data_IF_958434653680
#
_entry.id   IF_958434653680
#
_cell.length_a   1.000
_cell.length_b   1.000
_cell.length_c   1.000
_cell.angle_alpha   90.00
_cell.angle_beta   90.00
_cell.angle_gamma   90.00
#
_symmetry.space_group_name_H-M   'P 1'
#
loop_
_entity.id
_entity.type
_entity.pdbx_description
1 polymer ?
#
# COMPACT_ATOMS: atom_id res chain seq x y z
N UNK A 1 0.04 -1.13 17.00
CA UNK A 1 1.69 -1.40 16.80
C UNK A 1 1.65 -0.95 14.99
N UNK A 2 2.45 -0.16 14.50
CA UNK A 2 2.38 0.98 13.43
C UNK A 2 3.95 0.39 13.01
N UNK A 3 3.36 -0.08 11.37
CA UNK A 3 4.93 -0.46 10.43
C UNK A 3 4.88 1.13 9.94
N UNK A 4 6.02 1.36 10.13
CA UNK A 4 7.03 2.20 9.09
C UNK A 4 8.11 2.02 8.27
N UNK A 5 7.84 2.67 7.18
CA UNK A 5 9.10 2.61 5.99
C UNK A 5 9.86 3.60 5.50
N UNK A 6 11.04 3.63 5.65
CA UNK A 6 12.12 5.07 5.14
C UNK A 6 12.34 5.13 4.07
N UNK A 7 11.55 6.29 3.63
CA UNK A 7 11.43 6.58 1.95
C UNK A 7 12.98 6.71 1.38
N UNK A 8 13.98 7.01 2.27
CA UNK A 8 15.16 6.95 1.71
C UNK A 8 16.13 5.81 1.47
N UNK A 9 16.12 4.93 2.25
CA UNK A 9 16.03 3.40 2.09
C UNK A 9 15.89 1.94 2.13
N UNK A 10 13.95 2.06 2.19
CA UNK A 10 13.28 1.16 2.39
C UNK A 10 13.54 0.64 3.78
N UNK A 11 14.19 1.05 4.42
CA UNK A 11 13.97 0.19 6.15
C UNK A 11 12.93 0.02 6.56
N UNK A 12 12.31 -0.66 6.93
CA UNK A 12 11.51 -0.93 7.38
C UNK A 12 11.18 -1.56 9.30
N UNK A 13 10.47 -0.99 10.04
CA UNK A 13 10.20 -1.77 11.41
C UNK A 13 9.09 -1.37 12.19
N UNK A 14 8.71 -1.97 13.05
CA UNK A 14 7.63 -1.76 13.95
C UNK A 14 7.51 -0.66 15.38
N UNK A 15 6.98 0.11 15.48
CA UNK A 15 6.63 0.85 16.48
C UNK A 15 5.22 1.25 17.37
N UNK A 16 5.30 1.26 18.63
CA UNK A 16 4.21 1.67 19.28
C UNK A 16 3.51 3.42 19.12
N UNK A 17 4.35 3.91 18.64
CA UNK A 17 4.45 5.82 18.75
C UNK A 17 4.62 6.60 17.44
N UNK A 18 3.47 7.23 17.11
CA UNK A 18 3.62 7.75 16.04
C UNK A 18 3.35 9.28 17.13
N UNK A 19 3.57 10.16 16.74
CA UNK A 19 3.64 11.44 17.33
C UNK A 19 2.65 12.33 15.91
N UNK A 20 1.17 12.50 16.33
CA UNK A 20 0.12 13.16 15.44
C UNK A 20 0.78 14.63 15.47
N UNK A 21 1.68 14.96 16.39
CA UNK A 21 1.50 16.70 16.17
C UNK A 21 3.04 16.82 15.80
N UNK A 22 3.93 16.13 15.40
CA UNK A 22 5.47 16.14 14.83
C UNK A 22 6.14 15.14 13.76
N UNK A 23 6.13 15.55 12.64
CA UNK A 23 6.47 14.55 11.68
C UNK A 23 8.62 14.08 12.11
N UNK A 24 8.65 14.46 13.49
CA UNK A 24 9.90 14.72 13.96
C UNK A 24 10.37 13.81 14.98
N UNK A 25 9.88 12.60 15.31
CA UNK A 25 10.02 11.71 16.22
C UNK A 25 10.55 10.43 15.67
N UNK A 26 10.34 9.60 14.51
CA UNK A 26 10.76 8.82 13.95
C UNK A 26 11.94 8.49 12.89
N UNK A 27 12.95 8.49 13.11
CA UNK A 27 14.05 8.62 12.84
C UNK A 27 14.46 7.09 12.15
N UNK A 28 14.88 6.76 10.51
CA UNK A 28 15.36 5.52 10.75
C UNK A 28 16.57 5.35 10.99
N UNK A 29 17.00 4.01 11.58
CA UNK A 29 18.24 3.80 12.57
C UNK A 29 19.00 3.84 11.18
N UNK A 30 18.73 3.00 10.14
CA UNK A 30 19.90 2.60 9.33
C UNK A 30 20.75 3.85 8.41
N UNK A 31 19.66 5.02 8.29
CA UNK A 31 20.84 6.25 7.56
C UNK A 31 20.25 7.38 8.05
N UNK A 32 19.71 7.61 9.41
CA UNK A 32 19.28 9.13 10.10
C UNK A 32 18.42 9.75 9.31
N UNK A 33 17.13 8.94 8.28
CA UNK A 33 16.22 9.94 7.87
C UNK A 33 15.09 10.41 8.41
N UNK A 34 14.16 11.30 8.56
CA UNK A 34 13.13 11.77 9.11
C UNK A 34 12.05 11.70 7.83
N UNK A 35 12.53 11.33 6.93
CA UNK A 35 11.48 10.71 6.28
C UNK A 35 11.10 9.42 6.12
N UNK A 36 9.97 9.21 6.65
CA UNK A 36 9.63 7.96 6.81
C UNK A 36 7.89 7.51 7.01
N UNK A 37 7.21 7.18 6.88
CA UNK A 37 5.66 7.02 6.53
C UNK A 37 5.38 5.56 7.10
N UNK A 38 4.13 5.42 7.31
CA UNK A 38 3.33 4.39 7.82
C UNK A 38 3.05 3.77 6.90
N UNK A 39 2.93 2.43 6.72
CA UNK A 39 2.61 1.61 5.31
C UNK A 39 1.79 0.21 5.88
N UNK A 40 0.80 -0.26 5.34
CA UNK A 40 0.03 -1.27 5.57
C UNK A 40 0.46 -2.20 4.23
N UNK A 41 0.77 -4.16 4.78
CA UNK A 41 0.76 -4.24 3.79
C UNK A 41 -0.49 -5.85 4.11
N UNK A 42 -0.70 -6.03 2.48
CA UNK A 42 -2.15 -6.85 2.50
C UNK A 42 -1.69 -7.76 1.67
N UNK A 43 -2.44 -9.31 1.99
CA UNK A 43 -1.80 -10.58 1.28
C UNK A 43 -3.25 -10.90 0.29
N UNK A 44 -3.11 -11.23 -0.48
CA UNK A 44 -4.00 -11.79 -1.61
C UNK A 44 -4.12 -13.23 -1.15
N UNK A 45 -5.57 -13.10 -0.74
CA UNK A 45 -6.15 -14.93 0.30
C UNK A 45 -6.96 -15.36 -0.98
N UNK A 46 -7.02 -14.69 -2.06
CA UNK A 46 -8.42 -15.39 -3.37
C UNK A 46 -7.66 -14.98 -4.48
N UNK A 47 -6.74 -15.98 -5.44
CA UNK A 47 -6.61 -14.93 -6.69
C UNK A 47 -7.75 -15.06 -7.69
N UNK A 48 -7.52 -13.54 -8.71
CA UNK A 48 -8.38 -13.11 -9.04
C UNK A 48 -8.12 -12.31 -10.29
N UNK A 49 -9.30 -12.23 -11.53
CA UNK A 49 -8.13 -11.09 -12.63
C UNK A 49 -8.70 -9.48 -11.96
N UNK A 50 -8.52 -8.57 -12.29
CA UNK A 50 -8.35 -6.94 -12.37
C UNK A 50 -8.50 -6.47 -13.22
N UNK A 51 -9.37 -5.58 -13.77
CA UNK A 51 -9.72 -4.32 -14.88
C UNK A 51 -7.79 -3.75 -14.55
N UNK A 52 -7.35 -3.50 -16.09
CA UNK A 52 -5.87 -2.74 -15.83
C UNK A 52 -6.53 -0.88 -15.52
N UNK A 53 -6.05 0.00 -14.75
CA UNK A 53 -6.40 1.52 -15.17
C UNK A 53 -5.23 1.93 -15.89
N UNK A 54 -5.00 2.89 -16.56
CA UNK A 54 -4.34 4.13 -17.14
C UNK A 54 -3.87 4.72 -15.87
N UNK A 55 -2.40 5.30 -16.02
CA UNK A 55 -2.39 6.74 -15.55
C UNK A 55 -2.75 7.59 -14.47
N UNK A 56 -3.90 7.87 -15.71
CA UNK A 56 -5.29 8.99 -15.16
C UNK A 56 -6.23 8.35 -14.63
N UNK A 57 -6.22 6.62 -13.72
CA UNK A 57 -7.24 5.70 -13.27
C UNK A 57 -8.38 5.82 -14.11
N UNK A 58 -8.40 5.60 -15.25
CA UNK A 58 -9.18 4.97 -16.06
C UNK A 58 -9.09 3.82 -16.33
N UNK A 59 -10.38 2.99 -16.34
CA UNK A 59 -9.96 1.57 -17.01
C UNK A 59 -9.60 1.46 -18.28
N UNK A 60 -9.12 0.37 -18.62
CA UNK A 60 -8.84 0.37 -19.97
C UNK A 60 -9.42 -1.24 -20.18
N UNK A 61 -10.12 -0.88 -21.04
CA UNK A 61 -11.03 -1.98 -21.52
C UNK A 61 -10.38 -2.94 -22.45
N UNK A 62 -10.62 -4.54 -21.89
CA UNK A 62 -10.30 -5.78 -21.88
C UNK A 62 -8.70 -5.91 -21.49
N UNK A 63 -8.74 -5.21 -20.79
CA UNK A 63 -6.89 -5.23 -20.43
C UNK A 63 -7.37 -5.41 -18.84
N UNK A 64 -6.38 -7.14 -17.92
CA UNK A 64 -6.80 -7.25 -17.31
C UNK A 64 -5.61 -7.88 -16.67
N UNK A 65 -4.79 -7.54 -15.50
CA UNK A 65 -4.08 -8.57 -14.55
C UNK A 65 -4.37 -9.47 -13.82
N UNK A 66 -3.48 -10.77 -13.60
CA UNK A 66 -3.76 -11.65 -12.74
C UNK A 66 -3.52 -11.23 -11.95
N UNK A 67 -4.23 -11.31 -10.22
CA UNK A 67 -3.44 -11.04 -9.40
C UNK A 67 -3.48 -12.71 -8.26
N UNK A 68 -2.32 -13.42 -7.92
CA UNK A 68 -1.90 -14.57 -7.45
C UNK A 68 -2.11 -14.76 -6.30
N UNK A 69 -2.91 -15.64 -5.36
CA UNK A 69 -3.05 -15.63 -3.84
C UNK A 69 -1.72 -15.78 -3.69
N UNK A 70 -1.56 -15.36 -2.15
CA UNK A 70 -0.07 -15.18 -1.59
C UNK A 70 0.54 -14.13 -1.95
N UNK A 71 0.09 -12.99 -3.00
CA UNK A 71 1.05 -11.67 -3.31
C UNK A 71 1.14 -11.03 -2.49
N UNK A 72 1.88 -10.14 -2.31
CA UNK A 72 2.16 -9.01 -0.92
C UNK A 72 1.88 -7.83 -1.63
N UNK A 73 1.07 -6.94 -0.62
CA UNK A 73 0.92 -5.27 -2.03
C UNK A 73 1.19 -4.28 -0.60
N UNK A 74 1.95 -2.92 -0.97
CA UNK A 74 1.58 -2.25 0.07
C UNK A 74 0.53 -1.25 -0.06
N UNK A 75 -0.55 -0.73 0.47
CA UNK A 75 -1.79 0.27 0.77
C UNK A 75 -0.60 1.58 0.44
N UNK A 76 -0.98 2.13 -0.70
CA UNK A 76 -0.41 4.22 -1.10
C UNK A 76 -1.32 4.67 -0.10
N UNK A 77 -1.61 4.84 1.21
CA UNK A 77 -1.90 6.30 1.98
C UNK A 77 -1.55 7.76 1.32
N UNK A 78 -1.87 7.91 0.19
CA UNK A 78 -2.18 9.58 0.06
C UNK A 78 -3.39 9.94 0.99
N UNK A 79 -2.97 10.98 0.96
CA UNK A 79 -4.41 11.47 2.10
C UNK A 79 -5.56 12.19 1.04
N UNK A 80 -5.84 11.73 -0.06
CA UNK A 80 -7.03 12.63 -1.00
C UNK A 80 -7.65 11.38 -1.12
N UNK A 81 -7.24 10.02 -1.17
CA UNK A 81 -8.21 8.90 -1.86
C UNK A 81 -9.18 8.45 -0.52
N UNK A 82 -9.26 8.53 0.25
CA UNK A 82 -9.95 7.60 1.73
C UNK A 82 -11.53 8.20 1.96
N UNK A 83 -12.34 8.55 0.99
CA UNK A 83 -13.68 8.81 0.22
C UNK A 83 -14.11 8.48 -0.54
N UNK A 84 -14.10 7.46 -0.81
CA UNK A 84 -15.16 6.80 -2.17
C UNK A 84 -14.58 6.83 -3.33
N UNK A 85 -12.93 6.35 -3.31
CA UNK A 85 -12.36 6.58 -4.46
C UNK A 85 -12.08 5.05 -4.30
N UNK A 86 -10.79 4.92 -5.46
CA UNK A 86 -10.07 3.53 -5.46
C UNK A 86 -9.02 3.59 -4.59
N UNK A 87 -9.09 2.14 -3.73
CA UNK A 87 -7.54 2.18 -3.60
C UNK A 87 -6.73 1.53 -4.10
N UNK A 88 -5.26 2.12 -4.06
CA UNK A 88 -4.33 2.14 -4.77
C UNK A 88 -3.18 0.84 -3.75
N UNK A 89 -3.25 -0.47 -4.35
CA UNK A 89 -2.03 -1.00 -3.90
C UNK A 89 -0.57 -1.33 -4.73
N UNK A 90 0.40 -1.25 -4.22
CA UNK A 90 1.79 -1.20 -4.87
C UNK A 90 2.77 -2.27 -4.32
N UNK A 91 3.45 -3.04 -5.34
CA UNK A 91 4.01 -3.95 -5.22
C UNK A 91 5.52 -3.12 -6.36
N UNK A 92 6.81 -3.49 -5.73
CA UNK A 92 7.96 -3.58 -6.50
C UNK A 92 7.99 -4.29 -7.64
N UNK A 93 7.59 -5.33 -7.63
CA UNK A 93 7.96 -6.35 -9.19
C UNK A 93 6.50 -6.07 -9.68
N UNK A 94 5.52 -6.16 -9.00
CA UNK A 94 4.21 -6.31 -9.99
C UNK A 94 3.41 -4.76 -10.27
N UNK A 95 4.41 -3.93 -10.27
CA UNK A 95 3.50 -2.82 -10.35
C UNK A 95 2.61 -2.14 -9.46
N UNK A 96 1.18 -1.74 -9.72
CA UNK A 96 0.53 -1.14 -9.30
C UNK A 96 -0.79 -1.67 -9.62
N UNK A 97 -2.31 -1.31 -8.48
CA UNK A 97 -3.60 -1.86 -8.57
C UNK A 97 -4.07 -0.60 -7.83
N UNK A 98 -5.36 0.04 -8.94
CA UNK A 98 -6.52 0.23 -8.68
C UNK A 98 -7.70 -0.41 -7.88
N UNK A 99 -8.25 -0.52 -7.00
CA UNK A 99 -9.43 -1.49 -6.65
C UNK A 99 -10.43 -0.53 -5.59
N UNK A 100 -11.57 -1.11 -5.61
CA UNK A 100 -12.93 -0.74 -4.81
C UNK A 100 -12.42 -1.26 -3.18
N UNK A 101 -13.18 -0.92 -2.61
CA UNK A 101 -12.80 -1.20 -1.11
C UNK A 101 -13.46 -2.56 -0.91
N UNK A 102 -14.50 -2.63 -1.90
CA UNK A 102 -15.43 -4.10 -1.96
C UNK A 102 -14.61 -5.28 -2.08
N UNK A 103 -13.98 -5.05 -3.30
CA UNK A 103 -12.36 -6.10 -3.73
C UNK A 103 -11.48 -5.96 -2.81
N UNK A 104 -11.34 -4.99 -1.73
CA UNK A 104 -9.76 -5.22 -1.61
C UNK A 104 -10.67 -6.13 0.08
N UNK A 105 -11.98 -5.85 0.05
CA UNK A 105 -11.69 -6.78 1.66
C UNK A 105 -12.71 -8.33 1.28
N UNK A 106 -12.95 -8.64 0.18
CA UNK A 106 -13.16 -9.89 -0.37
C UNK A 106 -11.91 -10.78 -1.01
N UNK A 107 -10.67 -9.94 -1.31
CA UNK A 107 -9.59 -11.01 -1.44
C UNK A 107 -8.57 -10.31 -1.20
N UNK A 108 -7.94 -9.93 -0.16
CA UNK A 108 -7.32 -9.40 0.37
C UNK A 108 -7.27 -9.07 2.56
N UNK A 109 -6.48 -9.64 3.27
CA UNK A 109 -6.30 -9.51 4.16
C UNK A 109 -5.06 -8.55 4.68
N UNK A 110 -4.94 -8.34 6.26
CA UNK A 110 -3.74 -6.75 6.51
C UNK A 110 -2.70 -8.39 6.79
N UNK A 111 -1.39 -8.19 6.62
CA UNK A 111 -0.53 -8.64 7.21
C UNK A 111 0.24 -7.98 8.26
N UNK A 112 0.30 -8.82 9.47
CA UNK A 112 0.76 -7.92 10.70
C UNK A 112 1.79 -8.59 11.00
#
# INVERSE_FOLDING_TARGET
MYELKCNKCNNEWKTHTISETTRFLCVCSKCGSTDVEPFIKMKCIKGFSLEMSDDNGFTIENEYTAIEEGTIWNIQKDSFRVVGGEIRLTNDELGWLELSQETLEENFETVS
#
